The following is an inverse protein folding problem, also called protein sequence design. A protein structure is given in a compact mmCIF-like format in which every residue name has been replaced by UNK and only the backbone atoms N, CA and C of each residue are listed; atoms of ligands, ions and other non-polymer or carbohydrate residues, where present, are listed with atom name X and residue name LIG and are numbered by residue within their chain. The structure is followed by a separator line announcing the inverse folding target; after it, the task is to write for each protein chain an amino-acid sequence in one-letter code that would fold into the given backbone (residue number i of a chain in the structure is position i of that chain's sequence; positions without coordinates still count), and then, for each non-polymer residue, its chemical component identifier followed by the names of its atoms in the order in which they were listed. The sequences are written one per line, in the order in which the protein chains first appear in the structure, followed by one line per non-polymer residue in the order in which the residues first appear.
data_IF_716771228362
#
_entry.id   IF_716771228362
#
_cell.length_a   1.000
_cell.length_b   1.000
_cell.length_c   1.000
_cell.angle_alpha   90.00
_cell.angle_beta   90.00
_cell.angle_gamma   90.00
#
_symmetry.space_group_name_H-M   'P 1'
#
loop_
_entity.id
_entity.type
_entity.pdbx_description
1 polymer ?
#
# COMPACT_ATOMS: atom_id res chain seq x y z
N UNK A 1 -10.52 24.33 7.47
CA UNK A 1 -9.69 23.30 7.54
C UNK A 1 -9.16 21.77 7.12
N UNK A 2 -8.26 21.63 6.23
CA UNK A 2 -8.17 20.11 5.74
C UNK A 2 -7.54 19.16 7.09
N UNK A 3 -8.26 18.15 7.01
CA UNK A 3 -8.28 17.22 8.51
C UNK A 3 -6.65 16.84 9.03
N UNK A 4 -5.96 16.58 7.79
CA UNK A 4 -4.76 15.58 7.61
C UNK A 4 -4.92 14.14 8.33
N UNK A 5 -6.12 13.41 8.01
CA UNK A 5 -6.79 11.97 8.92
C UNK A 5 -6.14 10.79 7.80
N UNK A 6 -4.87 11.20 7.31
CA UNK A 6 -4.42 9.91 6.09
C UNK A 6 -2.93 9.96 5.65
N UNK A 7 -2.15 9.53 5.06
CA UNK A 7 -1.45 9.37 4.11
C UNK A 7 -1.68 7.90 2.99
N UNK A 8 -1.15 8.76 1.89
CA UNK A 8 -1.35 7.41 0.74
C UNK A 8 0.06 7.64 -0.06
N UNK A 9 0.69 6.62 -0.28
CA UNK A 9 2.40 6.57 -0.95
C UNK A 9 2.41 5.11 -1.79
N UNK A 10 3.02 5.62 -3.05
CA UNK A 10 3.38 4.65 -3.89
C UNK A 10 4.51 3.49 -3.46
N UNK A 11 4.32 2.21 -3.58
CA UNK A 11 5.83 1.80 -2.76
C UNK A 11 6.50 0.89 -3.68
N UNK A 12 5.82 0.96 -5.23
CA UNK A 12 6.59 0.46 -6.81
C UNK A 12 6.13 1.20 -7.90
N UNK A 13 7.02 0.72 -8.56
CA UNK A 13 6.66 1.52 -9.90
C UNK A 13 6.15 0.63 -11.04
N UNK A 14 5.71 1.35 -12.50
CA UNK A 14 5.20 0.12 -13.33
C UNK A 14 5.87 -0.91 -13.41
N UNK A 15 7.24 -0.98 -13.25
CA UNK A 15 7.92 -2.38 -13.86
C UNK A 15 7.41 -3.28 -12.52
N UNK A 16 6.69 -3.52 -11.18
CA UNK A 16 6.53 -3.75 -10.08
C UNK A 16 7.33 -4.17 -9.35
N UNK A 17 8.36 -3.66 -9.15
CA UNK A 17 9.57 -3.85 -8.43
C UNK A 17 9.42 -3.02 -7.20
N UNK A 18 9.50 -3.12 -6.10
CA UNK A 18 9.53 -2.40 -4.33
C UNK A 18 10.21 -1.14 -5.02
N UNK A 19 10.00 0.26 -4.85
CA UNK A 19 10.48 1.74 -4.65
C UNK A 19 10.88 1.66 -3.31
N UNK A 20 9.83 1.31 -1.91
CA UNK A 20 10.11 2.00 -0.98
C UNK A 20 9.32 0.52 0.25
N UNK A 21 10.13 -0.14 0.67
CA UNK A 21 10.45 -1.27 1.46
C UNK A 21 9.36 -0.61 2.56
N UNK A 22 8.86 -1.82 3.15
CA UNK A 22 8.24 -1.97 4.67
C UNK A 22 9.35 -1.00 5.54
N UNK A 23 10.36 -1.27 5.60
CA UNK A 23 11.46 -0.59 6.60
C UNK A 23 11.56 0.69 6.73
N UNK A 24 11.00 1.33 5.35
CA UNK A 24 11.28 2.30 4.90
C UNK A 24 10.07 2.68 5.24
N UNK A 25 8.85 2.48 5.17
CA UNK A 25 7.85 2.72 5.51
C UNK A 25 7.22 3.15 7.17
N UNK A 26 7.83 2.07 7.83
CA UNK A 26 8.24 2.37 9.35
C UNK A 26 8.39 3.78 9.93
N UNK A 27 9.77 3.98 8.80
CA UNK A 27 10.95 5.33 9.10
C UNK A 27 9.56 5.99 8.79
N UNK A 28 8.88 6.75 7.86
CA UNK A 28 8.12 7.79 7.67
C UNK A 28 6.68 7.98 8.57
N UNK A 29 6.35 6.87 8.65
CA UNK A 29 5.25 6.47 9.73
C UNK A 29 5.56 6.84 11.24
N UNK A 30 6.82 6.74 11.32
CA UNK A 30 7.11 7.47 12.85
C UNK A 30 7.44 9.00 12.39
N UNK A 31 8.27 9.33 11.85
CA UNK A 31 8.17 10.80 10.98
C UNK A 31 7.04 11.33 11.29
N UNK A 32 6.17 10.84 10.60
CA UNK A 32 4.56 11.22 10.74
C UNK A 32 4.34 11.67 12.09
N UNK A 33 4.10 10.54 12.57
CA UNK A 33 3.64 10.40 13.92
C UNK A 33 4.31 11.45 15.13
N UNK A 34 5.41 11.78 14.77
CA UNK A 34 6.32 12.71 15.84
C UNK A 34 6.41 14.02 15.30
N UNK A 35 5.53 14.19 14.21
CA UNK A 35 4.81 15.49 14.24
C UNK A 35 3.30 16.10 14.07
N UNK A 36 2.46 14.86 14.55
CA UNK A 36 1.25 14.56 14.83
C UNK A 36 0.85 15.61 16.31
N UNK A 37 -0.07 16.37 16.67
CA UNK A 37 -0.34 17.01 17.96
C UNK A 37 -1.64 16.20 18.42
N UNK A 38 -2.55 15.57 18.06
CA UNK A 38 -3.81 14.74 18.13
C UNK A 38 -3.24 13.31 18.02
N UNK A 39 -4.20 12.40 18.61
CA UNK A 39 -4.63 11.47 18.68
C UNK A 39 -5.49 10.82 17.86
N UNK A 40 -5.97 11.47 16.79
CA UNK A 40 -7.23 11.36 15.90
C UNK A 40 -7.07 10.08 14.89
N UNK A 41 -7.48 9.21 14.76
CA UNK A 41 -7.43 8.10 13.57
C UNK A 41 -6.62 8.41 12.21
N UNK A 42 -5.40 7.95 12.38
CA UNK A 42 -4.77 8.55 10.81
C UNK A 42 -4.70 7.22 10.06
N UNK A 43 -4.99 6.80 9.02
CA UNK A 43 -5.33 6.21 8.00
C UNK A 43 -3.39 5.78 6.80
N UNK A 44 -2.93 4.63 6.98
CA UNK A 44 -1.71 4.43 6.07
C UNK A 44 -2.36 3.78 4.68
N UNK A 45 -2.46 4.58 3.61
CA UNK A 45 -2.77 3.83 2.91
C UNK A 45 -1.65 3.53 1.76
N UNK A 46 -0.99 2.16 1.17
CA UNK A 46 0.02 1.84 0.30
C UNK A 46 -0.54 1.41 -0.83
N UNK A 47 0.22 1.46 -2.32
CA UNK A 47 0.22 0.30 -3.10
C UNK A 47 1.28 -0.54 -3.39
N UNK A 48 0.89 -1.42 -4.47
CA UNK A 48 1.82 -2.47 -4.57
C UNK A 48 1.05 -3.86 -5.34
N UNK A 49 1.79 -4.55 -5.88
CA UNK A 49 0.76 -5.49 -6.27
C UNK A 49 1.26 -6.66 -5.72
N UNK A 50 0.00 -8.00 -6.27
CA UNK A 50 0.01 -9.30 -5.52
C UNK A 50 -0.05 -10.22 -6.17
N UNK A 51 0.65 -11.76 -6.42
CA UNK A 51 0.16 -12.72 -7.34
C UNK A 51 -0.96 -13.03 -6.27
N UNK A 52 -1.81 -13.93 -7.12
CA UNK A 52 -3.13 -14.49 -6.29
C UNK A 52 -2.94 -15.39 -5.35
N UNK A 53 -3.84 -15.03 -3.69
CA UNK A 53 -3.33 -15.81 -2.78
C UNK A 53 -2.00 -15.45 -2.25
N UNK A 54 -1.04 -14.53 -2.66
CA UNK A 54 -0.12 -13.80 -1.82
C UNK A 54 -0.18 -12.80 -1.19
N UNK A 55 -0.50 -13.37 0.19
CA UNK A 55 -0.62 -11.48 1.17
C UNK A 55 0.28 -11.79 1.95
N UNK A 56 1.46 -11.98 1.45
CA UNK A 56 2.79 -11.80 2.71
C UNK A 56 2.85 -10.30 2.17
N UNK A 57 3.22 -9.47 1.11
CA UNK A 57 3.62 -8.20 0.81
C UNK A 57 2.83 -7.29 1.92
N UNK A 58 1.50 -7.26 1.79
CA UNK A 58 0.02 -6.53 2.40
C UNK A 58 0.55 -6.84 4.04
N UNK A 59 0.59 -7.77 4.03
CA UNK A 59 0.72 -8.26 5.48
C UNK A 59 2.09 -7.83 6.22
N UNK A 60 2.70 -7.87 5.58
CA UNK A 60 4.60 -7.24 5.80
C UNK A 60 4.25 -5.73 5.86
N UNK A 61 3.69 -4.71 4.89
CA UNK A 61 3.18 -3.34 5.04
C UNK A 61 2.39 -2.71 6.51
N UNK A 62 1.05 -4.46 6.51
CA UNK A 62 0.10 -4.29 7.86
C UNK A 62 0.96 -3.90 8.90
N UNK A 63 2.07 -5.14 8.93
CA UNK A 63 3.13 -4.77 10.02
C UNK A 63 3.63 -3.72 10.78
N UNK A 64 3.84 -2.55 9.60
CA UNK A 64 4.51 -1.33 9.71
C UNK A 64 3.62 -0.56 9.69
N UNK A 65 2.25 -0.39 9.86
CA UNK A 65 1.07 0.52 10.30
C UNK A 65 0.51 0.79 8.96
N UNK A 66 0.30 0.30 7.94
CA UNK A 66 -0.53 0.16 6.76
C UNK A 66 -1.82 -0.58 7.32
N UNK A 67 -2.77 0.76 7.07
CA UNK A 67 -4.00 0.48 6.86
C UNK A 67 -4.42 -0.33 5.98
N UNK A 68 -4.36 0.49 5.00
CA UNK A 68 -5.41 0.07 3.62
C UNK A 68 -3.85 -0.54 2.35
N UNK A 69 -4.43 -1.59 1.62
CA UNK A 69 -4.03 -2.35 0.56
C UNK A 69 -4.50 -1.49 -0.82
N UNK A 70 -3.50 -0.81 -1.48
CA UNK A 70 -3.94 -0.69 -3.29
C UNK A 70 -3.06 -1.63 -4.06
N UNK A 71 -3.95 -2.37 -4.38
CA UNK A 71 -4.32 -3.72 -5.58
C UNK A 71 -3.62 -2.55 -6.68
N UNK A 72 -2.81 -2.08 -7.26
CA UNK A 72 -2.04 -1.55 -8.15
C UNK A 72 -2.56 -1.97 -10.04
N UNK A 73 -3.47 -1.36 -10.51
CA UNK A 73 -3.47 -2.73 -12.25
C UNK A 73 -2.60 -1.17 -13.11
N UNK A 74 -2.08 -1.50 -14.26
CA UNK A 74 -1.46 -0.72 -15.06
C UNK A 74 -1.17 -1.50 -16.03
N UNK A 75 -0.41 -0.77 -17.00
CA UNK A 75 -0.37 -1.64 -18.75
C UNK A 75 0.52 -2.72 -18.43
N UNK A 76 1.82 -2.53 -17.86
CA UNK A 76 2.88 -3.58 -17.71
C UNK A 76 2.51 -4.97 -16.81
N UNK A 77 1.14 -4.99 -16.35
CA UNK A 77 0.88 -6.21 -15.38
C UNK A 77 -0.16 -6.98 -15.71
N UNK A 78 0.45 -7.39 -17.06
CA UNK A 78 0.13 -8.67 -17.86
C UNK A 78 -0.76 -8.49 -19.03
N UNK A 79 -1.51 -9.46 -19.69
CA UNK A 79 -2.74 -9.18 -20.22
C UNK A 79 -4.18 -8.35 -19.62
N UNK A 80 -4.61 -7.82 -20.51
CA UNK A 80 -6.55 -7.55 -20.01
C UNK A 80 -6.70 -8.17 -19.19
N UNK A 81 -6.65 -9.49 -19.77
CA UNK A 81 -7.81 -10.63 -19.14
C UNK A 81 -7.14 -10.75 -17.68
N UNK A 82 -5.80 -11.15 -17.64
CA UNK A 82 -5.08 -11.34 -16.58
C UNK A 82 -5.30 -10.18 -15.11
N UNK A 83 -5.42 -8.69 -16.00
CA UNK A 83 -6.11 -7.92 -15.09
C UNK A 83 -7.37 -7.63 -14.58
N UNK A 84 -8.34 -8.31 -15.37
CA UNK A 84 -9.70 -8.22 -14.95
C UNK A 84 -9.82 -9.67 -13.68
N UNK A 85 -9.21 -10.60 -14.12
CA UNK A 85 -9.32 -11.58 -12.80
C UNK A 85 -8.43 -11.07 -11.63
N UNK A 86 -7.42 -10.24 -11.82
CA UNK A 86 -7.13 -9.83 -10.48
C UNK A 86 -7.86 -8.58 -9.81
N UNK A 87 -8.42 -8.16 -10.45
CA UNK A 87 -9.41 -7.19 -9.86
C UNK A 87 -10.87 -7.99 -9.56
N UNK A 88 -11.30 -8.98 -10.40
CA UNK A 88 -12.34 -9.89 -9.45
C UNK A 88 -11.61 -10.40 -8.16
N UNK A 89 -10.49 -11.12 -8.25
CA UNK A 89 -10.31 -11.77 -7.26
C UNK A 89 -9.68 -11.07 -5.82
N UNK A 90 -9.95 -9.59 -6.04
CA UNK A 90 -9.89 -8.57 -4.65
C UNK A 90 -8.27 -8.48 -4.28
N UNK A 91 -8.16 -7.87 -3.61
CA UNK A 91 -6.56 -7.89 -2.43
C UNK A 91 -6.71 -8.75 -1.44
N UNK A 92 -5.54 -9.36 -1.59
CA UNK A 92 -5.35 -10.98 -0.62
C UNK A 92 -5.95 -10.47 0.70
N UNK A 93 -6.71 -11.95 1.16
CA UNK A 93 -7.37 -11.59 2.69
C UNK A 93 -6.13 -12.27 3.93
#
# INVERSE_FOLDING_TARGET
AAKWDGWVIGTIYEQQNITLTPAQVVERVTTIRSHRTDDTPFAIAVSGVTAPGNAALPQAYAAVGATWWFETIFASRGSHAEMLARIEAGPPR
#
